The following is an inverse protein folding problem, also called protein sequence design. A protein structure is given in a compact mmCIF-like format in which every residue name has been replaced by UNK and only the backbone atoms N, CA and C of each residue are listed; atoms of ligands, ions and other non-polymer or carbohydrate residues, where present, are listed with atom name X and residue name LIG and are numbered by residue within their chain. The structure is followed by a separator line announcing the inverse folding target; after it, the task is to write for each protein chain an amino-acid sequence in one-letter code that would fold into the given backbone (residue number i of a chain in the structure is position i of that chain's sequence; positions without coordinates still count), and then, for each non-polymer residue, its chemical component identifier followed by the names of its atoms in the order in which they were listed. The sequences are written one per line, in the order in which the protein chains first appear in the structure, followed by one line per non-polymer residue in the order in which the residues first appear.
data_IF_328780944433
#
_entry.id   IF_328780944433
#
_cell.length_a   1.000
_cell.length_b   1.000
_cell.length_c   1.000
_cell.angle_alpha   90.00
_cell.angle_beta   90.00
_cell.angle_gamma   90.00
#
_symmetry.space_group_name_H-M   'P 1'
#
loop_
_entity.id
_entity.type
_entity.pdbx_description
1 polymer ?
#
# COMPACT_ATOMS: atom_id res chain seq x y z
N UNK A 1 2.97 5.81 15.07
CA UNK A 1 2.91 6.17 14.59
C UNK A 1 1.04 5.68 14.69
N UNK A 2 0.00 6.52 14.61
CA UNK A 2 -1.69 6.08 14.78
C UNK A 2 -2.13 5.93 13.87
N UNK A 3 -2.76 4.92 13.43
CA UNK A 3 -3.59 3.98 12.40
C UNK A 3 -4.92 4.25 12.26
N UNK A 4 -5.57 4.82 11.26
CA UNK A 4 -7.00 5.17 11.28
C UNK A 4 -7.52 4.72 9.94
N UNK A 5 -8.22 3.74 9.42
CA UNK A 5 -8.98 3.71 8.23
C UNK A 5 -9.92 4.42 7.91
N UNK A 6 -10.49 4.79 7.85
CA UNK A 6 -11.72 6.22 6.71
C UNK A 6 -12.67 5.19 5.62
N UNK A 7 -13.41 6.20 4.89
CA UNK A 7 -14.05 5.39 3.77
C UNK A 7 -13.36 5.10 2.69
N UNK A 8 -13.27 3.73 2.56
CA UNK A 8 -12.24 3.05 2.06
C UNK A 8 -12.77 2.31 0.68
N UNK A 9 -12.46 2.68 -0.46
CA UNK A 9 -12.86 2.55 -2.10
C UNK A 9 -11.38 1.31 -2.08
N UNK A 10 -11.32 -0.30 -2.43
CA UNK A 10 -9.98 -0.52 -3.03
C UNK A 10 -9.98 0.07 -4.56
N UNK A 11 -10.73 0.27 -5.62
CA UNK A 11 -10.46 0.89 -6.30
C UNK A 11 -10.14 2.10 -6.89
N UNK A 12 -10.60 3.40 -5.67
CA UNK A 12 -10.29 4.21 -5.60
C UNK A 12 -9.47 4.85 -3.97
N UNK A 13 -8.15 3.86 -3.86
CA UNK A 13 -7.75 4.73 -2.41
C UNK A 13 -6.70 5.40 -2.20
N UNK A 14 -6.67 6.54 -1.81
CA UNK A 14 -5.90 7.38 -1.15
C UNK A 14 -5.35 6.89 0.23
N UNK A 15 -3.55 6.85 0.45
CA UNK A 15 -3.19 6.82 1.60
C UNK A 15 -2.58 7.82 1.85
N UNK A 16 -2.94 8.40 2.77
CA UNK A 16 -2.29 9.58 3.87
C UNK A 16 -1.30 9.21 5.08
N UNK A 17 -0.12 9.91 5.05
CA UNK A 17 0.96 10.06 5.67
C UNK A 17 0.66 11.70 6.73
N UNK A 18 0.54 11.71 7.92
CA UNK A 18 1.63 12.83 8.28
C UNK A 18 2.46 12.64 9.18
N UNK A 19 3.83 13.43 8.58
CA UNK A 19 5.14 13.23 9.35
C UNK A 19 4.61 14.16 10.61
N UNK A 20 6.05 14.06 11.60
CA UNK A 20 6.42 15.05 12.62
C UNK A 20 6.84 16.52 12.37
N UNK A 21 7.04 16.40 11.17
CA UNK A 21 7.91 17.67 10.84
C UNK A 21 8.16 17.75 9.17
N UNK A 22 7.91 18.59 8.82
CA UNK A 22 8.08 18.74 6.88
C UNK A 22 9.15 17.34 6.19
N UNK A 23 8.79 16.52 5.40
CA UNK A 23 10.16 15.77 5.25
C UNK A 23 11.05 15.96 4.11
N UNK A 24 11.95 15.78 4.18
CA UNK A 24 13.52 15.92 4.09
C UNK A 24 13.36 15.54 2.22
N UNK A 25 14.00 15.38 1.68
CA UNK A 25 13.86 14.78 -0.03
C UNK A 25 14.45 13.53 -0.06
N UNK A 26 15.49 12.83 1.49
CA UNK A 26 15.92 12.04 1.60
C UNK A 26 14.50 11.07 1.87
N UNK A 27 13.88 11.67 3.04
CA UNK A 27 12.82 10.74 3.96
C UNK A 27 11.79 10.42 2.55
N UNK A 28 11.54 11.38 2.08
CA UNK A 28 10.53 11.45 0.62
C UNK A 28 10.79 9.82 0.12
N UNK A 29 11.97 10.25 -0.89
CA UNK A 29 12.16 8.75 -1.35
C UNK A 29 12.50 7.34 -0.12
N UNK A 30 12.24 7.63 0.74
CA UNK A 30 12.28 6.34 1.61
C UNK A 30 10.99 6.07 1.39
N UNK A 31 10.28 6.59 2.00
CA UNK A 31 8.53 6.72 2.10
C UNK A 31 8.30 6.05 0.49
N UNK A 32 8.54 6.51 -0.42
CA UNK A 32 8.42 6.67 -1.43
C UNK A 32 8.58 5.18 -2.26
N UNK A 33 9.85 4.82 -2.42
CA UNK A 33 10.71 3.40 -2.05
C UNK A 33 9.70 2.37 -1.49
N UNK A 34 9.32 2.56 -0.08
CA UNK A 34 8.54 1.83 0.52
C UNK A 34 7.19 1.30 -0.46
N UNK A 35 6.63 2.18 -0.87
CA UNK A 35 5.43 2.10 -1.75
C UNK A 35 5.39 1.85 -3.32
N UNK A 36 6.37 2.36 -4.08
CA UNK A 36 6.92 1.63 -5.24
C UNK A 36 7.51 0.07 -5.11
N UNK A 37 8.05 -0.24 -3.97
CA UNK A 37 7.99 -2.24 -3.50
C UNK A 37 6.67 -2.71 -3.38
N UNK A 38 6.29 -1.86 -2.63
CA UNK A 38 4.92 -3.31 -2.37
C UNK A 38 4.20 -2.77 -3.80
N UNK A 39 3.62 -1.56 -3.98
CA UNK A 39 2.56 -1.67 -5.36
C UNK A 39 3.24 -2.79 -6.83
N UNK A 40 4.62 -2.87 -6.45
CA UNK A 40 4.89 -3.34 -7.78
C UNK A 40 5.02 -4.59 -7.48
N UNK A 41 5.32 -5.56 -6.04
CA UNK A 41 4.55 -7.30 -5.60
C UNK A 41 3.22 -7.27 -5.84
N UNK A 42 2.37 -6.14 -5.43
CA UNK A 42 1.15 -6.18 -5.87
C UNK A 42 0.28 -6.42 -7.16
N UNK A 43 1.36 -5.39 -7.78
CA UNK A 43 0.95 -5.24 -9.47
C UNK A 43 1.11 -6.69 -10.23
N UNK A 44 2.08 -7.63 -9.45
CA UNK A 44 2.35 -8.99 -10.08
C UNK A 44 1.95 -9.79 -8.91
N UNK A 45 0.43 -9.64 -8.45
CA UNK A 45 -0.34 -11.12 -7.44
C UNK A 45 0.99 -10.95 -6.48
N UNK A 46 1.42 -10.71 -5.63
CA UNK A 46 2.08 -11.74 -4.43
C UNK A 46 1.48 -10.89 -3.33
N UNK A 47 0.39 -10.41 -3.16
CA UNK A 47 -0.17 -9.92 -2.23
C UNK A 47 -1.79 -10.96 -2.37
N UNK A 48 -1.57 -12.38 -2.29
CA UNK A 48 -2.57 -13.80 -2.64
C UNK A 48 -2.79 -14.72 -1.95
N UNK A 49 -4.22 -14.05 -1.01
CA UNK A 49 -4.22 -14.80 0.37
C UNK A 49 -4.44 -16.37 -0.04
N UNK A 50 -5.49 -16.43 -1.29
CA UNK A 50 -6.05 -18.02 -1.47
C UNK A 50 -4.31 -18.93 -2.02
N UNK A 51 -2.82 -18.46 -1.77
CA UNK A 51 -1.99 -19.29 -2.21
C UNK A 51 -0.85 -18.95 -1.06
N UNK A 52 -1.43 -18.67 0.22
CA UNK A 52 -0.54 -18.52 1.27
C UNK A 52 0.07 -19.76 1.87
N UNK A 53 0.55 -21.07 1.01
CA UNK A 53 0.79 -22.53 1.55
C UNK A 53 1.92 -22.58 2.87
N UNK A 54 2.87 -21.05 2.79
CA UNK A 54 3.80 -21.05 3.94
C UNK A 54 3.10 -20.53 5.09
N UNK A 55 2.06 -19.65 5.42
CA UNK A 55 1.03 -18.99 6.20
C UNK A 55 0.51 -20.11 6.52
N UNK A 56 -0.37 -21.11 6.06
CA UNK A 56 -1.07 -22.27 6.44
C UNK A 56 -0.82 -23.31 6.97
N UNK A 57 0.59 -23.80 6.90
CA UNK A 57 1.07 -24.34 7.24
C UNK A 57 1.89 -24.45 8.95
N UNK A 58 1.85 -22.87 9.31
CA UNK A 58 1.47 -22.37 10.18
C UNK A 58 3.68 -23.06 10.73
N UNK A 59 3.67 -23.67 12.05
CA UNK A 59 5.38 -23.50 12.69
C UNK A 59 5.89 -24.60 12.16
N UNK A 60 5.20 -26.15 11.77
CA UNK A 60 6.10 -26.90 11.11
C UNK A 60 6.07 -26.91 9.51
N UNK A 61 7.32 -25.89 9.11
CA UNK A 61 7.16 -25.48 7.92
C UNK A 61 8.69 -26.51 7.05
N UNK A 62 9.18 -27.06 8.09
CA UNK A 62 10.60 -28.09 7.75
C UNK A 62 9.68 -29.37 7.00
N UNK A 63 10.42 -29.50 5.75
CA UNK A 63 9.77 -30.44 4.62
C UNK A 63 8.54 -30.38 4.57
N UNK A 64 7.86 -29.59 4.40
CA UNK A 64 6.44 -28.72 3.87
C UNK A 64 6.33 -28.83 2.43
N UNK A 65 5.85 -29.68 1.73
CA UNK A 65 5.54 -30.43 0.75
C UNK A 65 4.42 -28.77 0.12
N UNK A 66 5.25 -28.01 -1.05
CA UNK A 66 4.91 -26.66 -1.41
C UNK A 66 4.09 -26.96 -3.04
N UNK A 67 3.21 -26.93 -2.85
CA UNK A 67 2.13 -27.04 -4.20
C UNK A 67 2.74 -26.25 -5.30
N UNK A 68 3.81 -26.47 -6.53
CA UNK A 68 4.48 -25.34 -7.62
C UNK A 68 3.20 -24.87 -8.30
N UNK A 69 1.96 -25.36 -8.18
CA UNK A 69 0.74 -25.14 -9.18
C UNK A 69 -0.37 -24.81 -8.27
N UNK A 70 -0.13 -24.23 -7.22
CA UNK A 70 -1.24 -23.78 -6.31
C UNK A 70 -1.50 -22.50 -6.70
N UNK A 71 -0.88 -21.83 -7.27
CA UNK A 71 -1.51 -20.41 -7.96
C UNK A 71 -1.89 -20.49 -8.91
N UNK A 72 -2.00 -21.42 -9.62
CA UNK A 72 -2.54 -21.78 -11.04
C UNK A 72 -4.25 -21.71 -10.83
N UNK A 73 -4.19 -22.68 -9.18
CA UNK A 73 -5.72 -22.24 -9.11
C UNK A 73 -6.52 -21.74 -8.15
N UNK A 74 -5.78 -20.33 -7.65
CA UNK A 74 -6.33 -19.53 -6.85
C UNK A 74 -6.61 -18.35 -8.19
N UNK A 75 -7.32 -17.58 -7.22
CA UNK A 75 -7.99 -16.14 -8.28
C UNK A 75 -6.81 -15.13 -8.07
N UNK A 76 -6.44 -14.42 -9.18
CA UNK A 76 -5.63 -13.57 -9.61
C UNK A 76 -6.19 -12.57 -8.63
N UNK A 77 -4.94 -12.40 -7.51
CA UNK A 77 -5.01 -10.74 -6.77
C UNK A 77 -4.14 -9.45 -7.17
N UNK A 78 -4.60 -8.86 -8.14
CA UNK A 78 -3.77 -7.46 -8.64
C UNK A 78 -4.18 -6.60 -8.16
N UNK A 79 -2.71 -5.78 -7.92
CA UNK A 79 -3.21 -4.63 -7.82
C UNK A 79 -2.92 -3.89 -9.25
N UNK A 80 -3.54 -2.59 -9.47
CA UNK A 80 -3.66 -2.38 -11.09
C UNK A 80 -3.04 -0.52 -11.32
N UNK A 81 -3.21 0.11 -9.86
CA UNK A 81 -2.40 1.49 -10.66
C UNK A 81 -1.97 2.16 -9.20
N UNK A 82 -0.96 3.32 -9.24
CA UNK A 82 -0.69 3.99 -8.09
C UNK A 82 -0.32 5.69 -9.39
N UNK A 83 -0.77 6.56 -8.52
CA UNK A 83 -0.69 7.76 -8.76
C UNK A 83 0.57 8.52 -8.05
N UNK A 84 1.27 9.67 -8.41
CA UNK A 84 2.42 10.42 -8.22
C UNK A 84 2.43 10.42 -6.69
N UNK A 85 3.32 10.38 -5.80
CA UNK A 85 3.52 10.97 -4.49
C UNK A 85 3.41 12.73 -3.95
N UNK A 86 2.22 13.18 -3.53
CA UNK A 86 2.37 14.12 -3.37
C UNK A 86 2.48 15.05 -2.01
N UNK A 87 2.91 15.91 -1.43
CA UNK A 87 3.59 16.50 -0.52
C UNK A 87 2.82 17.68 -0.17
N UNK A 88 2.16 17.98 1.37
CA UNK A 88 2.06 19.17 1.40
C UNK A 88 2.00 19.76 2.99
N UNK A 89 3.56 20.64 3.10
CA UNK A 89 3.75 20.69 4.54
C UNK A 89 4.54 19.40 5.25
N UNK A 90 3.68 19.14 6.24
CA UNK A 90 3.68 17.69 7.18
C UNK A 90 2.82 16.71 6.68
N UNK A 91 1.79 16.37 5.60
CA UNK A 91 1.64 15.68 5.06
C UNK A 91 2.05 15.09 3.29
N UNK A 92 2.03 13.92 3.24
CA UNK A 92 1.98 13.10 2.06
C UNK A 92 0.69 12.25 2.00
N UNK A 93 0.97 12.25 0.68
CA UNK A 93 -0.33 11.36 -0.11
C UNK A 93 -0.21 10.25 -1.45
N UNK A 94 -0.71 9.48 -1.62
CA UNK A 94 -0.32 8.91 -3.00
C UNK A 94 -2.32 8.15 -2.88
N UNK A 95 -2.70 8.15 -4.41
CA UNK A 95 -3.05 7.30 -4.73
C UNK A 95 -3.20 6.10 -5.16
N UNK A 96 -3.74 5.17 -4.83
CA UNK A 96 -4.10 3.34 -5.57
C UNK A 96 -5.25 3.02 -5.93
N UNK A 97 -5.31 2.16 -7.32
CA UNK A 97 -6.06 1.00 -7.77
C UNK A 97 -5.77 0.10 -7.04
N UNK A 98 -6.13 -0.79 -5.90
CA UNK A 98 -5.48 -1.50 -5.54
C UNK A 98 -6.44 -2.98 -6.44
N UNK A 99 -6.94 -2.86 -6.88
CA UNK A 99 -7.68 -4.15 -8.34
C UNK A 99 -8.29 -5.04 -7.32
N UNK A 100 -7.77 -6.50 -7.54
CA UNK A 100 -8.12 -7.39 -6.65
C UNK A 100 -7.25 -8.04 -5.72
N UNK A 101 -6.01 -7.49 -4.99
CA UNK A 101 -5.39 -7.62 -4.24
C UNK A 101 -5.73 -7.78 -2.68
N UNK A 102 -5.36 -9.23 -2.12
CA UNK A 102 -6.33 -8.94 -1.05
C UNK A 102 -5.45 -8.13 0.39
N UNK A 103 -6.64 -8.28 1.61
CA UNK A 103 -6.38 -7.15 2.54
C UNK A 103 -5.04 -7.85 3.14
N UNK A 104 -4.12 -8.60 2.97
CA UNK A 104 -2.90 -8.96 3.12
C UNK A 104 -2.06 -7.95 2.84
N UNK A 105 -2.26 -7.39 2.04
CA UNK A 105 -1.22 -6.35 1.42
C UNK A 105 -1.27 -4.99 2.40
N UNK A 106 -2.05 -4.20 2.99
CA UNK A 106 -1.99 -3.46 3.88
C UNK A 106 -1.46 -3.64 5.03
N UNK A 107 -2.10 -4.97 5.72
CA UNK A 107 -0.82 -5.58 6.71
C UNK A 107 0.29 -5.42 6.33
N UNK A 108 0.42 -5.95 5.46
CA UNK A 108 2.40 -5.79 5.41
C UNK A 108 2.70 -4.28 4.91
N UNK A 109 1.72 -3.44 3.88
CA UNK A 109 2.50 -2.13 4.20
C UNK A 109 2.62 -1.03 5.53
N UNK A 110 1.71 -1.76 6.36
CA UNK A 110 1.52 -0.70 7.75
C UNK A 110 2.69 -1.43 9.08
N UNK A 111 3.24 -2.96 8.69
CA UNK A 111 4.23 -3.35 9.31
C UNK A 111 5.37 -2.29 8.84
N UNK A 112 5.98 -2.58 7.73
CA UNK A 112 6.78 -1.94 6.63
C UNK A 112 6.72 -0.56 6.95
N UNK A 113 6.05 0.26 7.24
CA UNK A 113 5.27 2.00 7.61
C UNK A 113 6.01 1.97 8.88
N UNK A 114 5.70 0.98 9.83
CA UNK A 114 5.79 0.65 11.45
C UNK A 114 7.48 0.95 11.44
N UNK A 115 8.12 0.09 10.94
CA UNK A 115 9.78 -0.30 10.91
C UNK A 115 10.20 1.11 9.96
N UNK A 116 9.74 1.68 9.24
CA UNK A 116 10.24 2.74 8.64
C UNK A 116 10.10 4.33 9.23
N UNK A 117 9.14 4.33 9.87
CA UNK A 117 8.86 5.31 11.14
C UNK A 117 9.93 5.44 12.18
N UNK A 118 10.60 3.92 12.77
CA UNK A 118 11.34 4.02 13.82
C UNK A 118 12.77 4.58 13.79
N UNK A 119 13.21 4.40 12.36
CA UNK A 119 14.82 4.26 11.71
C UNK A 119 14.96 5.28 10.33
N UNK A 120 14.21 6.11 10.09
CA UNK A 120 14.06 6.91 8.77
C UNK A 120 13.33 8.02 8.55
N UNK A 121 11.94 7.87 9.27
CA UNK A 121 11.21 9.24 8.70
C UNK A 121 10.00 8.81 9.69
N UNK A 122 10.00 9.80 11.01
CA UNK A 122 8.82 10.04 11.97
C UNK A 122 7.43 10.18 11.47
N UNK A 123 6.73 9.08 11.18
CA UNK A 123 5.01 8.99 10.70
C UNK A 123 4.18 9.06 11.63
N UNK A 124 4.09 10.18 12.25
CA UNK A 124 2.48 10.28 13.38
C UNK A 124 0.99 9.99 13.27
N UNK A 125 0.87 9.85 12.14
CA UNK A 125 -0.54 9.01 11.64
C UNK A 125 -0.87 8.57 10.16
N UNK A 126 -1.37 7.54 9.81
CA UNK A 126 -1.45 6.58 8.55
C UNK A 126 -3.11 6.36 8.51
N UNK A 127 -3.68 7.11 7.54
CA UNK A 127 -5.07 7.15 7.13
C UNK A 127 -5.22 6.15 5.85
N UNK A 128 -6.08 5.21 5.85
CA UNK A 128 -6.35 4.86 4.81
C UNK A 128 -7.45 4.81 4.10
N UNK A 129 -7.57 6.02 3.00
CA UNK A 129 -9.25 6.07 2.35
C UNK A 129 -9.71 7.41 3.02
N UNK A 130 -10.80 7.73 2.51
CA UNK A 130 -10.98 9.28 3.12
C UNK A 130 -10.44 10.50 2.20
N UNK A 131 -11.01 11.62 2.48
CA UNK A 131 -10.27 12.86 2.05
C UNK A 131 -10.18 13.66 3.35
N UNK A 132 -8.81 14.15 3.23
CA UNK A 132 -8.51 15.40 4.34
C UNK A 132 -9.56 16.72 4.06
N UNK A 133 -10.13 17.24 4.74
CA UNK A 133 -10.63 18.38 4.41
C UNK A 133 -10.09 19.74 4.13
N UNK A 134 -8.98 19.64 4.64
CA UNK A 134 -8.13 20.68 4.25
C UNK A 134 -7.35 20.28 3.37
N UNK A 135 -7.23 19.44 2.51
CA UNK A 135 -6.57 19.13 1.33
C UNK A 135 -7.66 18.14 0.49
N UNK A 136 -7.92 18.19 0.30
CA UNK A 136 -9.43 17.56 -1.19
C UNK A 136 -8.56 16.90 -1.85
N UNK A 137 -8.77 15.49 -2.32
CA UNK A 137 -8.48 15.19 -3.19
C UNK A 137 -9.22 15.98 -5.08
N UNK A 138 -8.65 15.11 -5.90
CA UNK A 138 -9.49 15.37 -7.11
C UNK A 138 -10.29 14.67 -7.82
N UNK A 139 -11.62 14.99 -8.03
CA UNK A 139 -12.59 14.20 -8.20
C UNK A 139 -11.97 12.92 -8.78
N UNK A 140 -12.56 11.60 -8.88
CA UNK A 140 -12.24 10.56 -9.72
C UNK A 140 -12.39 10.82 -11.85
N UNK A 141 -13.05 11.82 -11.94
CA UNK A 141 -13.64 12.11 -13.31
C UNK A 141 -12.75 12.82 -13.50
N UNK A 142 -12.00 14.19 -12.94
CA UNK A 142 -11.39 14.87 -12.97
C UNK A 142 -9.57 14.07 -13.29
N UNK A 143 -9.10 13.18 -12.69
CA UNK A 143 -8.12 13.10 -12.82
C UNK A 143 -7.20 12.39 -14.18
N UNK A 144 -6.68 12.90 -14.39
CA UNK A 144 -5.80 12.56 -15.82
C UNK A 144 -5.55 11.12 -16.29
N UNK A 145 -6.50 10.97 -17.72
CA UNK A 145 -6.32 9.52 -18.09
C UNK A 145 -4.99 8.48 -17.71
N UNK A 146 -4.01 9.80 -18.07
CA UNK A 146 -2.46 9.01 -17.72
C UNK A 146 -2.23 8.38 -16.27
N UNK A 147 -2.86 8.65 -15.37
CA UNK A 147 -2.79 7.98 -13.97
C UNK A 147 -3.38 6.33 -14.42
N UNK A 148 -4.48 6.22 -15.42
CA UNK A 148 -4.89 5.32 -15.88
C UNK A 148 -3.87 3.99 -16.99
N UNK A 149 -3.25 5.35 -17.79
CA UNK A 149 -2.46 4.10 -18.40
C UNK A 149 -0.60 3.69 -17.99
N UNK A 150 -1.09 2.81 -17.20
CA UNK A 150 0.06 1.96 -16.46
C UNK A 150 0.55 0.37 -16.83
#
# INVERSE_FOLDING_TARGET
MEIQFREFNPFDAWIWLKFSNVPSQREKQYVEEVFNSWFYLGKLGGFNAENLQIQDTGLDISYMDYDARGYDKSLMALMHNMGEFEYEGEWGRCWFDLGTSDAIALDILINALTQLTEEYVTIEELYIGGENSDWPTEDSESRPSSIYDN
#
